data_IF_762421895570
#
_entry.id   IF_762421895570
#
_cell.length_a   1.000
_cell.length_b   1.000
_cell.length_c   1.000
_cell.angle_alpha   90.00
_cell.angle_beta   90.00
_cell.angle_gamma   90.00
#
_symmetry.space_group_name_H-M   'P 1'
#
loop_
_entity.id
_entity.type
_entity.pdbx_description
1 polymer ?
#
# COMPACT_ATOMS: atom_id res chain seq x y z
N UNK A 1 -8.16 -2.45 -1.91
CA UNK A 1 -8.92 -3.93 -1.99
C UNK A 1 -9.96 -4.33 -2.82
N UNK A 2 -9.57 -3.70 -4.08
CA UNK A 2 -10.98 -4.16 -5.23
C UNK A 2 -11.17 -5.49 -5.88
N UNK A 3 -8.93 -5.92 -5.60
CA UNK A 3 -8.50 -6.94 -6.61
C UNK A 3 -9.42 -7.95 -5.49
N UNK A 4 -9.40 -7.88 -4.17
CA UNK A 4 -10.51 -9.55 -3.42
C UNK A 4 -11.52 -9.43 -4.02
N UNK A 5 -12.48 -8.58 -4.03
CA UNK A 5 -13.67 -8.43 -4.53
C UNK A 5 -13.61 -8.83 -5.90
N UNK A 6 -13.20 -8.37 -6.76
CA UNK A 6 -13.26 -9.27 -8.63
C UNK A 6 -12.74 -10.88 -8.08
N UNK A 7 -12.00 -11.16 -7.35
CA UNK A 7 -11.53 -12.78 -6.94
C UNK A 7 -12.59 -13.43 -6.77
N UNK A 8 -12.86 -12.51 -5.64
CA UNK A 8 -14.46 -13.11 -4.81
C UNK A 8 -15.68 -13.34 -6.38
N UNK A 9 -15.89 -12.32 -6.71
CA UNK A 9 -16.54 -12.40 -8.23
C UNK A 9 -16.30 -13.10 -9.30
N UNK A 10 -15.31 -13.55 -9.12
CA UNK A 10 -14.43 -14.69 -10.21
C UNK A 10 -14.60 -16.46 -10.17
N UNK A 11 -13.96 -16.10 -8.32
CA UNK A 11 -13.50 -17.65 -8.28
C UNK A 11 -14.22 -18.16 -6.61
N UNK A 12 -14.86 -17.42 -6.37
CA UNK A 12 -15.84 -17.56 -5.03
C UNK A 12 -15.05 -17.39 -4.13
N UNK A 13 -15.73 -16.71 -2.88
CA UNK A 13 -14.59 -16.20 -1.65
C UNK A 13 -13.56 -17.33 -1.02
N UNK A 14 -14.15 -18.53 -1.25
CA UNK A 14 -13.86 -19.22 -0.26
C UNK A 14 -12.64 -20.10 -1.05
N UNK A 15 -12.08 -19.59 -1.90
CA UNK A 15 -11.44 -20.16 -2.89
C UNK A 15 -10.38 -18.96 -2.76
N UNK A 16 -10.34 -17.99 -2.23
CA UNK A 16 -9.64 -16.86 -2.11
C UNK A 16 -8.61 -16.26 -1.23
N UNK A 17 -7.72 -16.39 -0.92
CA UNK A 17 -6.44 -16.29 0.53
C UNK A 17 -6.59 -15.07 0.01
N UNK A 18 -6.36 -14.06 1.25
CA UNK A 18 -5.04 -13.03 1.76
C UNK A 18 -3.89 -13.70 1.42
N UNK A 19 -3.10 -12.06 0.38
CA UNK A 19 -1.54 -12.43 0.82
C UNK A 19 -1.58 -10.97 0.20
N UNK A 20 0.11 -10.54 0.96
CA UNK A 20 0.92 -9.40 0.03
C UNK A 20 2.12 -9.90 -0.07
N UNK A 21 3.11 -9.54 -0.53
CA UNK A 21 3.89 -9.43 -0.73
C UNK A 21 4.93 -7.64 -0.53
N UNK A 22 6.35 -8.39 0.27
CA UNK A 22 7.27 -7.14 0.01
C UNK A 22 8.49 -7.20 -0.42
N UNK A 23 8.46 -6.77 -1.36
CA UNK A 23 9.99 -6.81 -2.41
C UNK A 23 9.99 -5.45 -2.77
N UNK A 24 11.07 -5.00 -2.76
CA UNK A 24 11.35 -3.62 -4.15
C UNK A 24 12.30 -4.36 -5.24
N UNK A 25 11.71 -4.15 -6.25
CA UNK A 25 12.23 -4.85 -7.63
C UNK A 25 11.30 -3.65 -8.74
N UNK A 26 13.00 -3.54 -9.67
CA UNK A 26 12.23 -3.21 -10.97
C UNK A 26 12.65 -3.42 -11.92
N UNK A 27 12.60 -3.28 -13.18
CA UNK A 27 13.36 -3.58 -14.23
C UNK A 27 14.43 -2.58 -14.70
N UNK A 28 15.37 -3.11 -15.41
CA UNK A 28 16.60 -2.33 -16.31
C UNK A 28 16.76 -1.96 -17.56
N UNK A 29 17.57 -1.22 -18.35
CA UNK A 29 17.52 -0.97 -19.23
C UNK A 29 17.36 -2.11 -20.56
N UNK A 30 17.67 -3.76 -19.97
CA UNK A 30 17.60 -4.57 -20.55
C UNK A 30 16.31 -5.25 -20.46
N UNK A 31 15.16 -5.04 -19.42
CA UNK A 31 13.87 -5.31 -18.87
C UNK A 31 14.44 -6.91 -18.34
N UNK A 32 15.41 -6.99 -17.54
CA UNK A 32 15.73 -7.82 -16.15
C UNK A 32 15.27 -7.55 -14.89
N UNK A 33 14.74 -7.87 -14.34
CA UNK A 33 14.14 -7.97 -13.09
C UNK A 33 15.51 -7.13 -12.32
N UNK A 34 15.14 -6.50 -11.47
CA UNK A 34 16.73 -6.19 -10.58
C UNK A 34 16.09 -5.88 -9.01
N UNK A 35 16.66 -6.42 -8.15
CA UNK A 35 15.89 -6.83 -6.64
C UNK A 35 17.34 -5.13 -6.04
N UNK A 36 16.16 -4.04 -5.44
CA UNK A 36 16.98 -3.05 -4.95
C UNK A 36 17.31 -2.94 -3.55
N UNK A 37 16.94 -4.23 -3.02
CA UNK A 37 17.47 -4.30 -1.55
C UNK A 37 17.29 -5.53 -0.92
N UNK A 38 17.46 -6.18 -0.07
CA UNK A 38 17.59 -7.55 0.47
C UNK A 38 16.41 -7.78 0.87
N UNK A 39 15.41 -7.07 0.99
CA UNK A 39 14.14 -7.68 1.86
C UNK A 39 12.95 -7.96 1.03
N UNK A 40 12.43 -9.54 1.12
CA UNK A 40 11.54 -9.91 0.37
C UNK A 40 10.75 -11.13 1.01
N UNK A 41 9.47 -10.57 1.31
CA UNK A 41 8.39 -11.46 1.54
C UNK A 41 6.94 -11.50 1.18
N UNK A 42 6.61 -13.04 1.54
CA UNK A 42 5.27 -12.76 1.50
C UNK A 42 4.45 -13.47 2.53
N UNK A 43 3.38 -12.64 2.86
CA UNK A 43 2.57 -12.95 3.32
C UNK A 43 1.23 -13.70 3.05
N UNK A 44 0.30 -14.65 3.42
CA UNK A 44 -0.39 -15.17 2.90
C UNK A 44 -1.40 -16.03 3.77
N UNK A 45 -2.88 -16.32 3.91
CA UNK A 45 -3.77 -16.66 4.76
C UNK A 45 -4.67 -17.13 4.54
N UNK A 46 -5.99 -17.40 5.06
CA UNK A 46 -7.69 -17.19 5.37
C UNK A 46 -7.76 -16.32 5.86
N UNK A 47 -8.38 -15.28 4.88
CA UNK A 47 -8.82 -14.18 5.41
C UNK A 47 -9.84 -13.95 6.99
N UNK A 48 -10.40 -15.27 6.98
CA UNK A 48 -11.22 -15.49 8.52
C UNK A 48 -9.86 -15.60 9.81
N UNK A 49 -8.82 -15.65 8.89
CA UNK A 49 -7.24 -15.78 10.40
C UNK A 49 -7.04 -17.46 10.37
N UNK A 50 -7.72 -18.67 9.98
CA UNK A 50 -8.26 -19.86 10.32
C UNK A 50 -6.48 -19.91 9.77
N UNK A 51 -6.16 -21.30 10.17
CA UNK A 51 -4.79 -21.91 9.75
C UNK A 51 -5.50 -23.62 8.96
N UNK A 52 -5.76 -23.43 8.22
CA UNK A 52 -6.32 -24.11 7.52
C UNK A 52 -5.19 -25.45 6.94
N UNK A 53 -5.61 -27.10 6.05
CA UNK A 53 -4.98 -27.38 5.63
C UNK A 53 -4.15 -27.05 4.37
N UNK A 54 -4.79 -26.52 3.39
CA UNK A 54 -4.30 -25.28 2.33
C UNK A 54 -3.61 -24.53 2.77
N UNK A 55 -3.77 -23.55 3.34
CA UNK A 55 -2.44 -22.65 4.19
C UNK A 55 -1.36 -23.58 4.48
N UNK A 56 -1.33 -24.59 5.61
CA UNK A 56 -0.56 -25.74 6.16
C UNK A 56 0.26 -25.98 4.64
N UNK A 57 -0.52 -26.20 3.67
CA UNK A 57 0.16 -27.37 2.39
C UNK A 57 1.09 -26.41 1.25
N UNK A 58 0.58 -25.01 1.18
CA UNK A 58 0.88 -23.96 0.38
C UNK A 58 2.54 -22.85 1.47
N UNK A 59 2.59 -23.42 2.69
CA UNK A 59 3.34 -22.77 3.68
C UNK A 59 4.83 -23.64 3.51
N UNK A 60 4.05 -25.21 3.55
CA UNK A 60 5.30 -26.21 3.18
C UNK A 60 6.00 -26.25 2.20
N UNK A 61 5.24 -25.38 0.88
CA UNK A 61 5.67 -25.58 -0.05
C UNK A 61 6.85 -24.57 -0.38
N UNK A 62 6.52 -23.47 0.04
CA UNK A 62 7.15 -21.98 0.04
C UNK A 62 8.55 -22.64 1.01
N UNK A 63 8.26 -23.22 2.35
CA UNK A 63 9.78 -23.82 2.95
C UNK A 63 10.68 -24.30 2.18
N UNK A 64 10.61 -25.20 1.15
CA UNK A 64 11.31 -25.73 -0.34
C UNK A 64 11.84 -24.28 -0.94
N UNK A 65 11.44 -22.83 -0.96
CA UNK A 65 11.80 -22.36 -1.44
C UNK A 65 12.57 -20.95 -0.46
N UNK A 66 13.61 -20.42 -1.60
CA UNK A 66 14.22 -19.23 -1.29
C UNK A 66 13.53 -17.83 -0.84
N UNK A 67 12.33 -18.02 -0.57
CA UNK A 67 11.28 -16.73 -0.42
C UNK A 67 10.59 -16.80 0.93
N UNK A 68 10.78 -15.93 1.55
CA UNK A 68 10.80 -15.89 2.95
C UNK A 68 8.95 -15.56 2.65
N UNK A 69 8.46 -16.84 3.41
CA UNK A 69 6.84 -16.92 3.24
C UNK A 69 6.42 -17.03 4.63
N UNK A 70 5.14 -16.70 5.16
CA UNK A 70 4.96 -16.44 6.35
C UNK A 70 3.42 -16.73 6.18
N UNK A 71 2.78 -17.94 6.89
CA UNK A 71 1.07 -18.07 6.87
C UNK A 71 0.97 -17.51 8.08
N UNK A 72 -0.06 -16.33 8.00
CA UNK A 72 -0.77 -15.13 8.36
C UNK A 72 -1.89 -15.51 9.20
N UNK A 73 -2.10 -15.91 10.43
CA UNK A 73 -3.10 -15.64 11.33
C UNK A 73 -3.90 -14.42 11.21
N UNK A 74 -3.55 -13.41 10.46
CA UNK A 74 -3.94 -11.38 10.41
C UNK A 74 -3.68 -11.19 9.09
N UNK A 75 -3.28 -11.96 7.85
CA UNK A 75 -3.85 -11.39 6.84
C UNK A 75 -4.28 -10.26 6.71
N UNK A 76 -5.93 -10.22 6.37
CA UNK A 76 -5.94 -9.04 6.21
C UNK A 76 -5.74 -7.85 7.25
N UNK A 77 -5.17 -7.87 8.20
CA UNK A 77 -4.56 -7.10 9.10
C UNK A 77 -3.27 -6.56 8.16
N UNK A 78 -2.58 -7.54 7.86
CA UNK A 78 -0.99 -7.49 7.38
C UNK A 78 -1.75 -6.66 6.14
N UNK A 79 -2.45 -7.05 4.98
CA UNK A 79 -2.60 -6.05 4.04
C UNK A 79 -3.26 -4.78 4.23
N UNK A 80 -4.29 -4.77 5.27
CA UNK A 80 -4.85 -3.29 5.40
C UNK A 80 -3.25 -2.19 5.61
N UNK A 81 -2.82 -2.65 6.85
CA UNK A 81 -1.29 -1.86 6.97
C UNK A 81 -0.52 -1.95 6.17
N UNK A 82 -0.30 -2.61 5.05
CA UNK A 82 0.43 -2.33 3.92
C UNK A 82 -0.30 -1.56 2.80
N UNK A 83 -1.51 -1.16 2.83
CA UNK A 83 -2.39 -0.47 2.01
C UNK A 83 -2.29 0.80 2.61
N UNK A 84 -2.67 1.06 4.05
CA UNK A 84 -1.97 2.47 4.79
C UNK A 84 -0.45 2.81 4.30
N UNK A 85 0.05 2.18 4.54
CA UNK A 85 1.51 2.69 4.30
C UNK A 85 1.96 3.21 3.14
N UNK A 86 1.37 1.95 1.95
CA UNK A 86 1.07 2.61 0.73
C UNK A 86 0.25 3.62 -0.27
N UNK A 87 -0.20 3.73 0.13
CA UNK A 87 -1.93 4.80 -0.08
C UNK A 87 -1.12 5.98 0.54
N UNK A 88 -0.59 6.68 2.13
CA UNK A 88 0.15 7.31 2.25
C UNK A 88 1.23 7.78 1.95
N UNK A 89 2.05 7.06 1.65
CA UNK A 89 3.34 7.45 0.55
C UNK A 89 3.10 7.88 -0.89
N UNK A 90 2.34 7.16 -1.17
CA UNK A 90 1.72 7.14 -2.72
C UNK A 90 1.08 8.69 -2.89
N UNK A 91 0.35 8.83 -1.80
CA UNK A 91 -0.54 10.26 -2.26
C UNK A 91 0.40 11.15 -1.77
N UNK A 92 1.30 10.94 -0.85
CA UNK A 92 2.21 12.16 -0.65
C UNK A 92 3.16 12.75 -1.74
N UNK A 93 3.72 11.61 -2.22
CA UNK A 93 5.22 11.98 -2.66
C UNK A 93 4.57 12.16 -4.54
N UNK A 94 3.59 11.52 -4.98
CA UNK A 94 2.83 11.70 -6.39
C UNK A 94 2.48 13.20 -6.17
N UNK A 95 1.58 13.86 -4.81
CA UNK A 95 0.83 15.25 -4.93
C UNK A 95 1.93 16.08 -4.74
N UNK A 96 3.27 15.95 -3.78
CA UNK A 96 4.48 16.79 -3.75
C UNK A 96 5.29 16.40 -4.94
N UNK A 97 5.67 15.92 -5.73
CA UNK A 97 6.05 15.93 -6.80
C UNK A 97 7.66 15.37 -6.36
N UNK A 98 7.91 14.90 -5.45
CA UNK A 98 9.57 14.75 -4.45
C UNK A 98 9.64 13.30 -3.45
N UNK A 99 10.64 13.12 -3.05
CA UNK A 99 11.06 12.24 -1.73
C UNK A 99 10.21 12.97 -0.21
N UNK A 100 10.53 11.72 0.59
CA UNK A 100 10.20 12.59 1.91
C UNK A 100 10.83 13.03 2.29
N UNK A 101 12.21 12.92 2.43
CA UNK A 101 12.92 13.92 2.80
C UNK A 101 12.86 15.57 2.32
N UNK A 102 12.39 15.46 1.07
CA UNK A 102 11.83 17.21 0.56
C UNK A 102 11.12 17.36 0.83
N UNK A 103 10.00 16.80 1.08
CA UNK A 103 8.55 17.03 1.62
C UNK A 103 9.04 17.66 3.14
N UNK A 104 9.70 17.10 4.62
CA UNK A 104 10.16 17.38 5.52
C UNK A 104 10.61 18.42 5.67
N UNK A 105 12.12 18.87 4.60
CA UNK A 105 12.78 19.77 4.75
C UNK A 105 11.72 21.47 4.78
N UNK A 106 10.79 21.31 4.22
CA UNK A 106 10.06 22.66 4.35
C UNK A 106 8.97 22.55 5.41
N UNK A 107 8.54 23.90 5.45
CA UNK A 107 7.46 24.30 6.40
C UNK A 107 6.12 23.50 6.62
N UNK A 108 6.19 22.84 7.07
CA UNK A 108 4.60 22.31 7.40
C UNK A 108 4.44 20.55 6.71
N UNK A 109 5.83 20.17 5.78
CA UNK A 109 5.69 18.77 5.24
C UNK A 109 5.83 17.65 6.40
N UNK A 110 5.87 18.02 7.35
CA UNK A 110 5.70 16.63 8.54
C UNK A 110 4.47 16.39 9.10
N UNK A 111 3.88 17.87 8.78
CA UNK A 111 2.57 17.80 9.65
C UNK A 111 2.04 17.58 8.32
N UNK A 112 1.76 17.62 7.17
CA UNK A 112 1.51 17.13 5.55
C UNK A 112 1.66 15.55 6.01
N UNK A 113 2.14 14.85 5.93
CA UNK A 113 3.26 13.76 5.43
C UNK A 113 1.82 12.83 6.46
N UNK A 114 1.92 13.18 7.84
CA UNK A 114 1.52 12.28 9.30
C UNK A 114 0.25 12.56 9.20
N UNK A 115 -0.41 14.01 8.86
CA UNK A 115 -2.04 14.21 8.53
C UNK A 115 -2.54 13.02 7.19
N UNK A 116 -1.78 12.67 5.98
CA UNK A 116 -1.65 11.73 5.58
C UNK A 116 -2.20 10.55 5.75
N UNK A 117 -0.79 9.77 6.63
CA UNK A 117 -1.07 8.69 7.29
C UNK A 117 -2.16 8.54 8.26
N UNK A 118 -2.93 9.33 9.25
CA UNK A 118 -3.71 9.83 9.90
C UNK A 118 -5.29 9.72 8.77
N UNK A 119 -5.32 9.94 8.20
CA UNK A 119 -6.43 9.69 7.13
C UNK A 119 -6.47 8.60 6.61
N UNK A 120 -5.85 7.86 6.21
CA UNK A 120 -5.44 6.72 5.71
C UNK A 120 -5.85 5.69 6.62
N UNK A 121 -5.19 5.57 7.99
CA UNK A 121 -5.49 5.00 8.92
C UNK A 121 -6.80 4.97 9.23
N UNK A 122 -7.68 6.18 9.75
CA UNK A 122 -9.14 6.60 10.03
C UNK A 122 -9.96 5.59 9.09
N UNK A 123 -9.55 5.37 7.69
CA UNK A 123 -10.32 4.61 7.01
C UNK A 123 -9.93 2.82 7.19
N UNK A 124 -9.23 3.16 7.64
CA UNK A 124 -8.69 1.62 7.92
C UNK A 124 -9.47 1.06 9.60
N UNK A 125 -9.28 1.84 10.09
CA UNK A 125 -10.05 1.59 11.50
C UNK A 125 -11.41 1.70 11.19
N UNK A 126 -12.28 2.66 10.50
CA UNK A 126 -13.39 2.42 10.12
C UNK A 126 -13.93 1.22 9.57
N UNK A 127 -13.14 0.58 8.65
CA UNK A 127 -13.31 -0.50 7.97
C UNK A 127 -13.06 -1.97 8.78
N UNK A 128 -12.79 -1.84 10.12
CA UNK A 128 -12.60 -2.67 11.53
C UNK A 128 -11.19 -3.42 11.17
N UNK A 129 -10.15 -2.51 10.47
CA UNK A 129 -8.67 -3.06 10.69
C UNK A 129 -7.80 -1.74 10.92
N UNK A 130 -7.67 -1.12 12.17
CA UNK A 130 -7.38 -0.41 13.12
C UNK A 130 -5.70 -0.44 12.98
N UNK A 131 -4.65 0.19 12.71
CA UNK A 131 -3.55 0.11 12.41
C UNK A 131 -2.66 -0.11 13.90
N UNK A 132 -2.21 -1.07 14.32
CA UNK A 132 -1.50 -1.37 15.26
C UNK A 132 -0.17 -0.68 15.39
N UNK A 133 0.02 -0.53 17.10
CA UNK A 133 0.42 0.67 17.82
C UNK A 133 2.25 0.28 16.96
N UNK A 134 2.46 -0.86 17.06
CA UNK A 134 3.78 -0.74 16.25
C UNK A 134 4.24 -0.74 14.66
N UNK A 135 2.70 -1.24 14.07
CA UNK A 135 3.01 -0.17 12.59
C UNK A 135 3.08 1.38 12.39
N UNK A 136 2.22 1.69 13.29
CA UNK A 136 1.56 3.11 13.16
C UNK A 136 3.44 4.06 13.27
N UNK A 137 4.27 3.40 14.55
CA UNK A 137 5.30 3.93 15.17
C UNK A 137 6.10 4.21 14.02
N UNK A 138 6.49 2.65 13.49
CA UNK A 138 7.22 1.75 12.07
C UNK A 138 6.88 2.79 11.32
N UNK A 139 5.75 3.13 10.82
CA UNK A 139 5.44 3.37 9.77
C UNK A 139 5.79 5.42 9.71
N UNK A 140 5.53 5.96 10.97
CA UNK A 140 5.45 7.44 11.34
C UNK A 140 7.25 7.97 10.86
N UNK A 141 8.00 6.55 11.95
CA UNK A 141 9.57 7.06 11.74
C UNK A 141 9.50 7.14 10.44
N UNK A 142 9.47 6.31 9.11
CA UNK A 142 9.24 6.02 7.94
C UNK A 142 9.07 7.28 7.36
N UNK A 143 7.73 7.61 7.17
CA UNK A 143 7.44 8.88 6.91
C UNK A 143 7.97 10.41 7.33
N UNK A 144 8.84 10.37 8.75
CA UNK A 144 9.13 11.60 9.23
C UNK A 144 10.82 11.06 9.16
N UNK A 145 11.89 10.56 8.03
CA UNK A 145 12.91 10.22 7.92
C UNK A 145 13.95 11.53 7.33
N UNK A 146 14.26 12.06 8.13
CA UNK A 146 15.03 13.44 7.42
C UNK A 146 16.00 12.94 6.60
N UNK A 147 15.77 13.73 5.24
CA UNK A 147 16.85 13.02 4.16
C UNK A 147 16.37 11.88 3.34
N UNK A 148 15.27 11.04 3.55
CA UNK A 148 14.86 10.21 3.24
C UNK A 148 14.84 10.08 1.31
N UNK A 149 15.61 9.32 0.60
CA UNK A 149 14.76 9.36 -0.70
C UNK A 149 13.53 8.50 -1.27
N UNK A 150 13.01 8.08 -0.34
CA UNK A 150 12.21 7.51 -0.46
C UNK A 150 10.39 8.12 -0.96
N UNK A 151 10.20 7.24 -2.13
CA UNK A 151 9.12 7.46 -3.13
C UNK A 151 8.75 6.38 -3.35
N UNK A 152 7.41 6.82 -3.60
CA UNK A 152 6.23 5.35 -4.19
C UNK A 152 6.55 5.22 -5.81
N UNK A 153 5.96 3.85 -6.27
CA UNK A 153 6.38 3.48 -7.57
C UNK A 153 5.55 4.57 -8.01
N UNK A 154 4.22 4.97 -7.96
CA UNK A 154 3.23 6.14 -8.64
C UNK A 154 3.79 7.05 -8.87
N UNK A 155 4.38 7.35 -7.86
CA UNK A 155 5.53 8.95 -8.23
C UNK A 155 6.54 8.85 -9.70
N UNK A 156 7.09 7.87 -9.45
CA UNK A 156 8.33 7.07 -10.53
C UNK A 156 7.08 7.12 -11.68
N UNK A 157 6.36 6.46 -11.83
CA UNK A 157 5.67 6.45 -13.06
C UNK A 157 4.99 7.79 -13.68
N UNK A 158 4.42 8.38 -12.65
CA UNK A 158 4.16 10.06 -12.85
C UNK A 158 5.48 10.51 -13.91
N UNK A 159 6.19 10.37 -13.30
CA UNK A 159 7.47 11.33 -14.16
C UNK A 159 8.34 10.65 -15.03
N UNK A 160 7.91 9.30 -15.33
CA UNK A 160 8.09 8.37 -16.49
C UNK A 160 6.91 8.83 -17.66
N UNK A 161 6.25 9.44 -17.09
CA UNK A 161 4.27 9.48 -18.31
C UNK A 161 3.87 8.26 -18.15
N UNK A 162 3.77 7.16 -17.30
CA UNK A 162 3.03 6.33 -17.29
C UNK A 162 2.65 6.19 -16.94
N UNK A 163 1.47 5.27 -17.21
CA UNK A 163 -0.02 4.90 -16.01
C UNK A 163 0.26 4.59 -14.42
N UNK A 164 -0.90 4.86 -13.86
CA UNK A 164 -0.79 5.06 -12.13
C UNK A 164 -2.18 4.47 -12.28
N UNK A 165 -1.93 3.93 -10.89
CA UNK A 165 -3.28 3.07 -10.61
C UNK A 165 -3.57 3.63 -9.10
N UNK A 166 -4.41 5.22 -10.05
CA UNK A 166 -4.87 6.01 -8.66
C UNK A 166 -6.51 5.72 -8.08
N UNK A 167 -7.18 4.55 -8.65
CA UNK A 167 -8.23 3.97 -8.32
C UNK A 167 -8.47 2.92 -7.76
N UNK A 168 -7.04 1.82 -7.98
CA UNK A 168 -6.90 1.20 -6.60
C UNK A 168 -6.62 1.10 -5.81
N UNK A 169 -5.68 2.67 -5.56
CA UNK A 169 -4.53 2.67 -4.67
C UNK A 169 -4.78 4.07 -3.66
N UNK A 170 -5.42 5.09 -4.17
CA UNK A 170 -5.91 5.96 -3.14
C UNK A 170 -7.99 6.04 -3.58
N UNK A 171 -8.20 5.69 -4.81
CA UNK A 171 -9.87 6.01 -5.16
C UNK A 171 -10.38 4.89 -4.33
N UNK A 172 -10.17 3.49 -4.11
CA UNK A 172 -11.16 2.75 -3.27
C UNK A 172 -11.03 3.03 -1.55
N UNK A 173 -9.82 3.88 -1.23
CA UNK A 173 -9.76 4.27 0.37
C UNK A 173 -10.98 5.94 0.70
N UNK A 174 -10.79 6.57 -1.07
CA UNK A 174 -11.74 7.84 -0.81
C UNK A 174 -13.31 7.74 -1.02
N UNK A 175 -13.46 6.36 -1.57
CA UNK A 175 -14.89 5.56 -1.85
C UNK A 175 -15.30 5.08 -0.07
N UNK A 176 -14.38 4.22 0.63
CA UNK A 176 -14.67 3.95 1.72
C UNK A 176 -14.90 5.41 2.89
N UNK A 177 -13.77 5.88 2.88
CA UNK A 177 -14.10 7.21 3.87
C UNK A 177 -15.24 7.78 3.32
N UNK A 178 -15.97 8.39 2.38
CA UNK A 178 -17.24 8.32 1.55
C UNK A 178 -18.73 8.13 2.21
N UNK A 179 -18.24 6.47 2.05
CA UNK A 179 -19.71 5.45 2.45
C UNK A 179 -19.14 5.77 4.37
N UNK A 180 -18.44 5.82 4.58
CA UNK A 180 -18.00 6.01 6.86
C UNK A 180 -17.92 7.61 7.07
N UNK A 181 -18.81 8.56 6.13
CA UNK A 181 -18.61 9.93 6.54
C UNK A 181 -17.17 10.29 7.18
N UNK A 182 -16.25 9.70 6.84
CA UNK A 182 -14.93 10.48 7.32
C UNK A 182 -14.31 11.83 6.29
N UNK A 183 -13.85 12.90 7.25
CA UNK A 183 -13.28 13.95 6.32
C UNK A 183 -11.60 13.24 6.21
N UNK A 184 -11.44 13.43 4.93
CA UNK A 184 -9.71 12.88 4.05
C UNK A 184 -9.45 13.70 3.32
N UNK A 185 -9.40 15.04 3.85
CA UNK A 185 -9.55 16.34 2.65
C UNK A 185 -7.49 16.46 1.85
N UNK A 186 -7.21 15.93 2.61
CA UNK A 186 -5.90 15.63 2.09
C UNK A 186 -5.20 14.42 0.58
N UNK A 187 -6.12 13.48 1.38
CA UNK A 187 -6.76 12.23 0.60
C UNK A 187 -7.49 12.55 -0.81
N UNK A 188 -7.91 13.29 -0.50
CA UNK A 188 -8.90 13.54 -1.98
C UNK A 188 -8.41 14.39 -2.48
N UNK A 189 -7.42 15.44 -2.35
CA UNK A 189 -6.21 16.44 -3.08
C UNK A 189 -5.86 15.87 -3.88
N UNK A 190 -4.83 14.91 -2.99
CA UNK A 190 -3.91 13.89 -4.09
C UNK A 190 -4.79 12.50 -5.10
N UNK A 191 -6.09 12.42 -4.53
CA UNK A 191 -7.15 11.59 -5.82
C UNK A 191 -7.36 12.59 -7.12
N UNK A 192 -7.83 13.67 -6.57
CA UNK A 192 -8.25 14.53 -7.43
C UNK A 192 -6.77 15.02 -8.38
N UNK A 193 -5.45 15.19 -8.04
CA UNK A 193 -4.27 15.14 -8.90
C UNK A 193 -3.95 14.00 -9.69
N UNK A 194 -4.51 12.66 -9.12
CA UNK A 194 -3.76 11.72 -10.18
C UNK A 194 -5.11 11.70 -11.20
N UNK A 195 -6.07 12.20 -10.52
CA UNK A 195 -7.38 11.97 -11.93
C UNK A 195 -6.74 12.92 -12.99
N UNK A 196 -6.48 14.13 -12.55
CA UNK A 196 -5.76 15.09 -13.64
C UNK A 196 -4.86 15.00 -14.11
N UNK A 197 -4.19 14.48 -13.87
CA UNK A 197 -3.03 13.46 -14.58
C UNK A 197 -3.33 12.58 -15.68
N UNK A 198 -4.16 11.73 -15.03
CA UNK A 198 -4.38 10.46 -15.95
C UNK A 198 -4.85 10.83 -17.18
N UNK A 199 -6.40 12.11 -16.55
CA UNK A 199 -7.04 12.55 -18.00
C UNK A 199 -6.12 13.70 -19.09
N UNK A 200 -4.56 14.04 -18.14
CA UNK A 200 -3.71 14.80 -19.09
C UNK A 200 -3.24 13.70 -20.13
N UNK A 201 -3.03 12.88 -20.00
CA UNK A 201 -2.66 11.59 -20.87
C UNK A 201 -3.13 10.98 -21.48
N UNK A 202 -4.70 10.84 -21.97
CA UNK A 202 -5.85 10.56 -22.53
C UNK A 202 -5.74 11.53 -23.60
#
# INVERSE_FOLDING_TARGET
MLHLNMLDKKFGADRVLGGLCAIAVTLNEAREVVQLGPMQSLNFGERDGSMSERVRTIAKVFESGKVGAVASEHVMQDMWEKWVFLASLAASTSLMRTSVGNILAVAGGKDFLLGMLDECSAIAKASGYAPTGPFFQRTSGLLTTEGSPMTASMFRDIKAGLPVEADHVIGDLVARADAAKIPVPKLRIAYTHLKAYEKQRS
#
